data_IF_886142772128
#
_entry.id   IF_886142772128
#
_cell.length_a   1.000
_cell.length_b   1.000
_cell.length_c   1.000
_cell.angle_alpha   90.00
_cell.angle_beta   90.00
_cell.angle_gamma   90.00
#
_symmetry.space_group_name_H-M   'P 1'
#
loop_
_entity.id
_entity.type
_entity.pdbx_description
1 polymer ?
#
# COMPACT_ATOMS: atom_id res chain seq x y z
N UNK A 1 48.28 36.27 -43.10
CA UNK A 1 47.79 36.64 -41.85
C UNK A 1 46.24 37.14 -41.92
N UNK A 2 45.21 35.90 -41.68
CA UNK A 2 43.72 36.27 -41.04
C UNK A 2 43.50 35.16 -40.03
N UNK A 3 42.71 35.72 -39.52
CA UNK A 3 42.20 34.74 -38.36
C UNK A 3 41.29 33.65 -38.38
N UNK A 4 41.53 32.97 -37.85
CA UNK A 4 40.68 31.77 -37.52
C UNK A 4 40.13 31.78 -36.13
N UNK A 5 38.64 31.93 -35.61
CA UNK A 5 38.04 32.15 -34.26
C UNK A 5 37.71 31.16 -33.98
N UNK A 6 38.58 30.70 -32.92
CA UNK A 6 37.75 29.26 -32.15
C UNK A 6 36.61 29.43 -31.10
N UNK A 7 35.53 29.49 -31.92
CA UNK A 7 34.13 29.07 -30.97
C UNK A 7 34.16 28.36 -29.53
N UNK A 8 34.35 28.52 -28.69
CA UNK A 8 34.73 28.06 -26.87
C UNK A 8 33.03 27.12 -26.99
N UNK A 9 32.94 26.64 -27.08
CA UNK A 9 30.79 25.97 -26.48
C UNK A 9 31.19 25.71 -24.79
N UNK A 10 30.52 26.23 -24.47
CA UNK A 10 30.61 25.97 -23.05
C UNK A 10 29.53 25.25 -22.38
N UNK A 11 29.68 24.29 -21.54
CA UNK A 11 28.80 22.92 -21.17
C UNK A 11 28.28 24.16 -20.00
N UNK A 12 27.17 24.77 -20.56
CA UNK A 12 26.64 24.93 -19.02
C UNK A 12 25.84 23.12 -18.10
N UNK A 13 26.63 22.90 -17.33
CA UNK A 13 26.37 21.86 -16.55
C UNK A 13 25.39 22.22 -15.08
N UNK A 14 24.13 22.66 -15.86
CA UNK A 14 23.14 22.66 -14.57
C UNK A 14 22.62 21.71 -13.40
N UNK A 15 23.41 21.88 -12.15
CA UNK A 15 23.13 21.33 -11.32
C UNK A 15 21.73 21.46 -10.63
N UNK A 16 20.87 20.51 -11.38
CA UNK A 16 19.61 20.24 -10.63
C UNK A 16 19.68 20.18 -9.08
N UNK A 17 19.49 21.01 -8.05
CA UNK A 17 19.26 20.91 -6.85
C UNK A 17 17.93 20.13 -6.61
N UNK A 18 17.20 18.65 -6.51
CA UNK A 18 16.47 18.37 -6.15
C UNK A 18 15.88 18.39 -5.07
N UNK A 19 15.18 19.10 -4.97
CA UNK A 19 14.71 19.39 -3.36
C UNK A 19 13.86 18.06 -3.19
N UNK A 20 14.71 17.10 -1.92
CA UNK A 20 13.83 15.94 -1.19
C UNK A 20 12.77 16.48 -0.57
N UNK A 21 11.45 16.45 -0.99
CA UNK A 21 10.18 15.92 -0.14
C UNK A 21 10.66 15.34 0.99
N UNK A 22 10.53 15.48 1.95
CA UNK A 22 10.64 14.91 3.02
C UNK A 22 9.21 14.84 3.60
N UNK A 23 8.65 13.45 3.47
CA UNK A 23 7.44 12.49 3.85
C UNK A 23 7.39 12.68 5.49
N UNK A 24 6.95 12.93 6.13
CA UNK A 24 6.81 12.25 7.77
C UNK A 24 5.85 11.71 7.85
N UNK A 25 6.62 10.37 8.35
CA UNK A 25 5.13 9.38 8.67
C UNK A 25 5.40 9.11 10.68
N UNK A 26 3.98 8.90 10.93
CA UNK A 26 3.82 8.54 12.66
C UNK A 26 3.20 7.56 12.60
N UNK A 27 3.26 6.41 13.11
CA UNK A 27 2.24 5.45 13.78
C UNK A 27 1.88 5.75 14.37
N UNK A 28 -0.43 5.87 13.99
CA UNK A 28 -1.22 6.61 15.05
C UNK A 28 -1.57 5.42 15.93
N UNK A 29 -1.95 3.59 14.96
CA UNK A 29 -2.23 2.51 15.76
C UNK A 29 -0.74 1.44 14.98
N UNK A 30 -1.27 0.26 16.11
CA UNK A 30 -0.44 -1.37 15.36
C UNK A 30 -1.22 -2.05 16.64
N UNK A 31 -2.23 -2.96 16.20
CA UNK A 31 -2.66 -3.89 16.87
C UNK A 31 -2.80 -5.42 15.73
N UNK A 32 -2.87 -6.69 16.41
CA UNK A 32 -3.04 -8.14 16.15
C UNK A 32 -4.37 -7.96 16.55
N UNK A 33 -4.64 -8.60 15.68
CA UNK A 33 -6.38 -9.20 15.76
C UNK A 33 -5.88 -10.75 14.87
N UNK A 34 -7.08 -11.88 15.68
CA UNK A 34 -7.33 -13.00 15.29
C UNK A 34 -8.94 -12.95 14.47
N UNK A 35 -8.85 -13.69 12.89
CA UNK A 35 -10.17 -13.08 12.48
C UNK A 35 -10.25 -15.09 12.01
N UNK A 36 -11.37 -15.24 11.68
CA UNK A 36 -12.04 -16.56 11.02
C UNK A 36 -11.74 -16.16 9.30
N UNK A 37 -10.78 -17.16 8.73
CA UNK A 37 -10.36 -16.84 7.22
C UNK A 37 -10.97 -18.17 6.43
N UNK A 38 -12.19 -18.25 5.82
CA UNK A 38 -12.80 -19.42 4.51
C UNK A 38 -11.52 -19.76 4.20
N UNK A 39 -10.71 -20.67 4.08
CA UNK A 39 -9.76 -21.34 3.29
C UNK A 39 -10.07 -22.39 2.17
N UNK A 40 -11.31 -21.98 1.28
CA UNK A 40 -11.93 -22.48 0.04
C UNK A 40 -12.14 -22.03 -1.52
N UNK A 41 -12.40 -22.56 -2.40
CA UNK A 41 -12.50 -21.76 -3.41
C UNK A 41 -13.51 -20.34 -3.52
N UNK A 42 -14.10 -20.46 -2.27
CA UNK A 42 -15.69 -19.13 -2.16
C UNK A 42 -14.63 -18.05 -2.03
N UNK A 43 -13.66 -17.80 -1.63
CA UNK A 43 -12.90 -16.77 -0.49
C UNK A 43 -11.46 -16.61 -1.30
N UNK A 44 -11.05 -18.02 -1.75
CA UNK A 44 -9.86 -18.20 -2.06
C UNK A 44 -10.02 -17.38 -3.74
N UNK A 45 -8.98 -16.88 -4.71
CA UNK A 45 -9.73 -17.05 -6.03
C UNK A 45 -8.09 -15.98 -6.96
N UNK A 46 -7.57 -16.27 -7.86
CA UNK A 46 -7.01 -15.78 -8.86
C UNK A 46 -7.29 -14.20 -9.22
N UNK A 47 -7.10 -13.36 -9.20
CA UNK A 47 -7.95 -11.81 -9.24
C UNK A 47 -6.92 -10.88 -9.56
N UNK A 48 -7.27 -10.17 -11.19
CA UNK A 48 -6.44 -9.49 -11.32
C UNK A 48 -6.90 -7.48 -10.67
N UNK A 49 -7.76 -7.37 -10.59
CA UNK A 49 -8.89 -6.47 -9.63
C UNK A 49 -7.59 -5.47 -8.90
N UNK A 50 -7.60 -4.24 -9.36
CA UNK A 50 -6.54 -3.32 -9.09
C UNK A 50 -4.99 -3.73 -8.61
N UNK A 51 -4.50 -4.69 -9.65
CA UNK A 51 -3.25 -4.88 -9.47
C UNK A 51 -2.72 -5.33 -10.96
N UNK A 52 -1.39 -4.95 -11.36
CA UNK A 52 -0.52 -4.92 -12.85
C UNK A 52 -1.13 -6.52 -13.43
N UNK A 53 -0.81 -7.23 -12.17
CA UNK A 53 -1.07 -8.88 -12.70
C UNK A 53 -1.81 -9.99 -11.39
N UNK A 54 -2.44 -10.54 -12.09
CA UNK A 54 -3.58 -11.76 -11.34
C UNK A 54 -2.60 -11.85 -10.14
N UNK A 55 -3.12 -12.03 -8.83
CA UNK A 55 -2.81 -12.28 -7.91
C UNK A 55 -3.78 -13.37 -7.12
N UNK A 56 -3.02 -14.48 -5.99
CA UNK A 56 -4.06 -14.89 -5.36
C UNK A 56 -4.61 -13.91 -4.47
N UNK A 57 -5.79 -13.82 -4.30
CA UNK A 57 -6.67 -12.96 -3.34
C UNK A 57 -7.79 -14.02 -2.19
N UNK A 58 -7.19 -13.28 -0.99
CA UNK A 58 -8.46 -13.74 0.16
C UNK A 58 -9.36 -13.03 0.29
N UNK A 59 -10.75 -13.64 0.42
CA UNK A 59 -11.71 -12.96 1.39
C UNK A 59 -11.74 -12.99 2.73
N UNK A 60 -11.49 -11.80 3.19
CA UNK A 60 -12.11 -11.56 5.06
C UNK A 60 -12.81 -10.77 5.65
N UNK A 61 -14.27 -10.95 5.41
CA UNK A 61 -15.39 -10.09 5.66
C UNK A 61 -15.19 -8.95 7.05
N UNK A 62 -14.81 -9.94 7.90
CA UNK A 62 -14.24 -9.55 9.48
C UNK A 62 -13.61 -8.26 9.37
N UNK A 63 -12.19 -8.33 8.32
CA UNK A 63 -11.40 -7.21 8.34
C UNK A 63 -12.43 -5.73 8.60
N UNK A 64 -13.83 -5.94 7.64
CA UNK A 64 -14.15 -4.34 8.06
C UNK A 64 -14.46 -3.66 9.27
N UNK A 65 -14.40 -4.95 10.16
CA UNK A 65 -14.93 -3.95 11.82
C UNK A 65 -13.92 -3.73 12.01
N UNK A 66 -12.26 -3.95 11.19
CA UNK A 66 -11.05 -4.14 12.58
C UNK A 66 -9.93 -3.07 11.24
N UNK A 67 -10.73 -2.70 10.56
CA UNK A 67 -10.10 -1.87 9.53
C UNK A 67 -10.80 -0.07 9.84
N UNK A 68 -10.01 0.80 9.60
CA UNK A 68 -10.69 1.90 9.38
C UNK A 68 -10.35 2.73 8.17
N UNK A 69 -9.91 2.43 6.93
CA UNK A 69 -9.83 2.37 5.73
C UNK A 69 -10.93 0.97 4.78
N UNK A 70 -11.30 0.99 3.98
CA UNK A 70 -12.09 -0.01 3.15
C UNK A 70 -10.83 -1.05 1.96
N UNK A 71 -10.48 -1.92 2.51
CA UNK A 71 -9.60 -3.15 1.96
C UNK A 71 -9.95 -3.95 0.70
N UNK A 72 -11.58 -3.01 0.45
CA UNK A 72 -11.80 -3.90 -0.75
C UNK A 72 -11.66 -3.63 -1.70
N UNK A 73 -10.94 -4.47 -2.82
CA UNK A 73 -10.63 -4.20 -4.01
C UNK A 73 -11.99 -4.05 -5.17
N UNK A 74 -12.09 -3.05 -6.06
CA UNK A 74 -12.52 -3.34 -7.16
C UNK A 74 -13.58 -4.22 -8.09
N UNK A 75 -14.89 -4.61 -7.22
CA UNK A 75 -15.47 -5.99 -8.23
C UNK A 75 -15.35 -6.51 -6.98
N UNK A 76 -14.63 -6.64 -5.49
CA UNK A 76 -14.90 -7.56 -4.67
C UNK A 76 -16.05 -7.65 -3.71
N UNK A 77 -16.63 -8.50 -3.46
CA UNK A 77 -17.77 -8.45 -2.08
C UNK A 77 -17.76 -8.24 -1.09
N UNK A 78 -16.27 -8.29 -0.61
CA UNK A 78 -15.57 -7.96 0.53
C UNK A 78 -14.23 -7.23 1.16
N UNK A 79 -14.00 -7.08 2.34
CA UNK A 79 -12.44 -6.74 2.08
C UNK A 79 -11.43 -7.86 1.78
N UNK A 80 -10.47 -7.74 0.90
CA UNK A 80 -9.60 -8.71 1.02
C UNK A 80 -7.71 -8.54 1.12
N UNK A 81 -7.17 -9.87 0.83
CA UNK A 81 -5.51 -9.41 0.90
C UNK A 81 -5.15 -10.17 -0.30
N UNK A 82 -3.95 -9.59 -0.63
CA UNK A 82 -3.47 -10.48 -2.16
C UNK A 82 -2.07 -11.34 -1.49
N UNK A 83 -1.92 -12.34 -2.27
CA UNK A 83 -0.07 -12.98 -2.23
C UNK A 83 0.23 -12.59 -3.17
N UNK A 84 2.07 -12.44 -3.31
CA UNK A 84 2.88 -12.63 -4.19
C UNK A 84 3.50 -14.18 -4.17
N UNK A 85 3.29 -14.79 -3.36
CA UNK A 85 4.44 -16.20 -3.32
C UNK A 85 3.57 -17.17 -3.94
N UNK A 86 2.79 -17.07 -5.15
CA UNK A 86 1.42 -18.25 -5.37
C UNK A 86 1.17 -17.36 -6.54
N UNK A 87 0.99 -18.11 -7.67
CA UNK A 87 -0.14 -17.40 -8.41
C UNK A 87 -1.74 -18.65 -8.88
N UNK A 88 -1.55 -20.15 -7.78
CA UNK A 88 -2.41 -20.90 -7.66
C UNK A 88 -3.11 -20.92 -6.25
N UNK A 89 -4.50 -20.94 -6.45
CA UNK A 89 -5.09 -20.89 -5.30
C UNK A 89 -4.96 -22.23 -4.58
N UNK A 90 -5.02 -23.62 -5.54
CA UNK A 90 -4.97 -24.45 -4.57
C UNK A 90 -3.31 -24.73 -3.92
N UNK A 91 -2.23 -23.90 -4.25
CA UNK A 91 -1.38 -23.87 -3.20
C UNK A 91 -1.61 -23.87 -2.26
N UNK A 92 -2.33 -22.45 -1.69
CA UNK A 92 -3.18 -21.90 -0.06
C UNK A 92 -3.78 -23.25 0.11
N UNK A 93 -4.94 -23.81 -0.42
CA UNK A 93 -5.90 -24.37 -0.21
C UNK A 93 -5.55 -25.96 -0.14
N UNK A 94 -4.56 -26.31 -0.74
CA UNK A 94 -3.55 -28.02 -0.11
C UNK A 94 -4.77 -28.94 0.11
N UNK A 95 -5.85 -28.79 -0.87
CA UNK A 95 -7.05 -30.17 -0.86
C UNK A 95 -7.73 -30.30 0.67
N UNK A 96 -7.62 -29.01 1.64
CA UNK A 96 -7.74 -29.25 2.86
C UNK A 96 -9.00 -27.81 3.10
N UNK A 97 -9.90 -27.72 2.45
CA UNK A 97 -10.67 -26.57 2.80
C UNK A 97 -11.41 -26.46 3.80
N UNK A 98 -11.03 -25.47 4.76
CA UNK A 98 -11.73 -25.46 5.99
C UNK A 98 -11.22 -23.65 6.65
N UNK A 99 -12.40 -22.89 7.45
CA UNK A 99 -12.27 -22.31 8.17
C UNK A 99 -10.97 -22.20 9.31
N UNK A 100 -9.71 -21.11 9.48
CA UNK A 100 -8.60 -21.21 10.31
C UNK A 100 -8.94 -19.80 10.54
N UNK A 101 -8.16 -19.91 11.94
CA UNK A 101 -7.71 -18.61 12.90
C UNK A 101 -6.44 -18.15 12.65
N UNK A 102 -6.54 -16.75 11.71
CA UNK A 102 -5.46 -16.38 10.97
C UNK A 102 -5.35 -15.08 12.02
N UNK A 103 -4.23 -14.75 12.70
CA UNK A 103 -3.64 -13.68 12.91
C UNK A 103 -3.26 -12.59 12.03
N UNK A 104 -3.77 -11.43 12.17
CA UNK A 104 -3.49 -10.03 11.46
C UNK A 104 -2.74 -9.23 11.91
N UNK A 105 -1.83 -8.24 11.58
CA UNK A 105 -0.94 -7.27 12.14
C UNK A 105 -2.03 -6.24 10.99
N UNK A 106 -2.31 -5.19 12.09
CA UNK A 106 -3.10 -4.03 11.41
C UNK A 106 -2.22 -2.57 11.60
N UNK A 107 -1.46 -1.92 10.69
CA UNK A 107 -0.56 -1.04 11.02
C UNK A 107 -1.84 0.45 10.53
N UNK A 108 -2.37 1.56 11.45
CA UNK A 108 -2.28 2.77 10.99
C UNK A 108 -1.65 4.10 10.82
N UNK A 109 -0.91 4.44 9.84
CA UNK A 109 -0.03 5.71 10.00
C UNK A 109 -0.89 6.69 9.32
N UNK A 110 -0.19 8.22 10.42
CA UNK A 110 -0.36 9.29 8.85
C UNK A 110 0.80 9.70 8.49
N UNK A 111 0.61 9.85 7.35
CA UNK A 111 1.93 10.30 6.76
C UNK A 111 1.26 11.70 6.56
N UNK A 112 2.30 12.89 6.55
CA UNK A 112 2.16 14.45 5.94
C UNK A 112 3.43 14.61 4.97
N UNK A 113 2.86 15.28 3.48
CA UNK A 113 3.51 15.66 2.68
C UNK A 113 3.51 17.41 2.47
N UNK A 114 4.80 17.88 2.83
CA UNK A 114 4.43 19.52 2.58
C UNK A 114 4.61 19.95 1.03
N UNK A 115 4.21 20.74 0.57
CA UNK A 115 3.36 21.27 -0.71
C UNK A 115 4.66 21.90 -0.81
N UNK A 116 4.75 22.13 -2.56
CA UNK A 116 5.58 22.82 -3.09
C UNK A 116 6.24 24.31 -2.45
N UNK A 117 5.23 24.65 -2.15
CA UNK A 117 5.76 26.01 -1.65
C UNK A 117 5.88 26.31 0.35
N UNK A 118 5.56 25.20 0.60
CA UNK A 118 6.25 25.12 2.33
C UNK A 118 4.74 25.52 3.39
N UNK A 119 3.86 25.90 3.07
CA UNK A 119 2.88 26.93 3.07
C UNK A 119 1.76 25.65 4.13
N UNK A 120 1.44 24.90 2.99
CA UNK A 120 0.78 23.84 3.78
C UNK A 120 1.40 22.14 3.33
N UNK A 121 0.85 21.68 4.21
CA UNK A 121 0.86 20.09 4.03
C UNK A 121 -0.19 19.19 3.90
N UNK A 122 -0.22 18.09 2.65
CA UNK A 122 -0.62 17.42 2.49
C UNK A 122 -1.02 15.87 3.52
N UNK A 123 -2.39 15.77 4.19
CA UNK A 123 -2.49 14.36 5.18
C UNK A 123 -2.96 13.21 4.62
N UNK A 124 -2.30 12.38 4.75
CA UNK A 124 -2.69 11.04 4.24
C UNK A 124 -3.03 10.32 5.89
N UNK A 125 -3.82 9.15 5.64
CA UNK A 125 -4.05 8.19 6.30
C UNK A 125 -3.24 6.65 5.29
N UNK A 126 -2.39 6.28 5.83
CA UNK A 126 -2.05 4.77 5.37
C UNK A 126 -2.33 3.38 5.87
N UNK A 127 -2.83 2.58 5.50
CA UNK A 127 -3.29 1.53 6.42
C UNK A 127 -2.54 0.26 5.89
N UNK A 128 -1.95 -0.57 6.36
CA UNK A 128 -1.74 -1.61 6.13
C UNK A 128 -2.09 -3.23 6.93
N UNK A 129 -3.03 -3.95 6.14
CA UNK A 129 -2.76 -5.40 6.86
C UNK A 129 -1.99 -6.63 6.38
N UNK A 130 -1.61 -7.31 7.20
CA UNK A 130 -0.67 -8.41 7.20
C UNK A 130 -1.25 -9.66 7.66
N UNK A 131 -1.25 -10.74 7.28
CA UNK A 131 -1.40 -12.51 7.78
C UNK A 131 -0.63 -13.52 6.88
N UNK A 132 -0.31 -14.30 7.76
CA UNK A 132 0.02 -15.54 7.00
C UNK A 132 -0.40 -16.63 6.86
N UNK A 133 -0.70 -17.49 5.99
CA UNK A 133 -2.18 -18.09 5.72
C UNK A 133 -1.27 -19.33 4.68
N UNK A 134 -1.16 -20.50 5.53
CA UNK A 134 -0.45 -21.42 5.83
C UNK A 134 0.91 -21.35 4.92
N UNK A 135 1.42 -20.81 5.50
CA UNK A 135 2.99 -20.22 4.82
C UNK A 135 3.10 -19.45 3.68
N UNK A 136 1.99 -19.04 3.05
CA UNK A 136 1.78 -17.42 2.22
C UNK A 136 2.13 -16.40 2.88
N UNK A 137 2.40 -15.23 2.80
CA UNK A 137 2.44 -13.97 3.06
C UNK A 137 1.38 -13.28 2.54
N UNK A 138 0.35 -12.86 2.97
CA UNK A 138 -0.99 -11.88 2.41
C UNK A 138 -1.02 -10.68 2.53
N UNK A 139 -1.34 -9.36 1.99
CA UNK A 139 -1.13 -7.99 2.86
C UNK A 139 -1.84 -7.63 1.66
N UNK A 140 -2.46 -6.05 2.34
CA UNK A 140 -3.46 -5.44 1.54
C UNK A 140 -2.52 -3.96 2.17
N UNK A 141 -2.58 -3.02 1.41
CA UNK A 141 -2.39 -1.26 1.70
C UNK A 141 -3.46 -0.47 0.99
N UNK A 142 -3.68 0.36 1.95
CA UNK A 142 -4.72 1.19 1.62
C UNK A 142 -4.26 3.12 1.83
N UNK A 143 -4.88 3.70 0.92
CA UNK A 143 -4.35 5.13 1.06
C UNK A 143 -5.42 6.25 1.20
N UNK A 144 -5.84 6.98 2.24
CA UNK A 144 -7.03 7.71 2.11
C UNK A 144 -6.58 9.49 2.37
N UNK A 145 -6.68 10.25 1.34
CA UNK A 145 -6.07 11.47 1.69
C UNK A 145 -6.91 12.43 2.73
N UNK A 146 -6.96 12.58 3.65
CA UNK A 146 -8.13 13.15 4.70
C UNK A 146 -8.13 14.94 4.40
N UNK A 147 -7.40 15.51 3.61
CA UNK A 147 -7.16 16.92 3.66
C UNK A 147 -5.43 17.72 3.05
N UNK A 148 -5.41 19.10 2.92
CA UNK A 148 -4.89 19.61 3.39
C UNK A 148 -4.73 20.56 4.22
N UNK A 149 -3.93 20.80 5.67
CA UNK A 149 -3.93 21.50 6.35
C UNK A 149 -2.97 22.35 6.37
N UNK A 150 -2.89 23.58 7.05
CA UNK A 150 -2.05 24.79 7.20
C UNK A 150 -0.38 24.09 7.65
N UNK A 151 0.56 24.16 7.68
CA UNK A 151 1.57 24.35 7.76
C UNK A 151 1.84 23.95 9.65
N UNK A 152 1.17 24.72 10.05
CA UNK A 152 1.50 24.67 11.53
C UNK A 152 0.80 23.91 12.35
N UNK A 153 -0.47 22.91 11.40
CA UNK A 153 -1.35 22.00 11.76
C UNK A 153 -0.55 20.18 11.67
N UNK A 154 0.30 20.66 11.06
CA UNK A 154 1.30 19.53 10.34
C UNK A 154 2.07 18.55 11.41
N UNK A 155 2.41 18.93 12.58
CA UNK A 155 3.47 19.06 13.57
C UNK A 155 2.68 17.81 14.61
#
# INVERSE_FOLDING_TARGET
>A
MRHTKKIITGLLVSLGLTALVNAETVTLSKREVTLNVDISTTTLRLSRADYASPLVKVLVPDLADVTILDHRNTGEGAPCLATFDTMFPNDVIQDNPQVEKIKFDIVLKKEVQLNSEGTACMVHLLESVHGRIRGFQFEHYQALFVGERHIDDCR
#
